data_IF_540001569703
#
_entry.id   IF_540001569703
#
_cell.length_a   1.000
_cell.length_b   1.000
_cell.length_c   1.000
_cell.angle_alpha   90.00
_cell.angle_beta   90.00
_cell.angle_gamma   90.00
#
_symmetry.space_group_name_H-M   'P 1'
#
loop_
_entity.id
_entity.type
_entity.pdbx_description
1 polymer ?
#
# COMPACT_ATOMS: atom_id res chain seq x y z
N UNK A 1 14.21 3.05 9.13
CA UNK A 1 14.02 2.10 7.11
C UNK A 1 14.32 0.53 7.57
N UNK A 2 15.44 0.51 7.82
CA UNK A 2 16.09 -0.73 8.27
C UNK A 2 15.31 -1.34 8.57
N UNK A 3 14.83 -1.26 10.37
CA UNK A 3 14.24 -2.00 11.14
C UNK A 3 12.74 -2.66 10.33
N UNK A 4 11.99 -1.97 9.63
CA UNK A 4 11.00 -2.68 9.28
C UNK A 4 11.02 -3.53 7.99
N UNK A 5 12.27 -3.07 7.18
CA UNK A 5 12.80 -3.45 5.92
C UNK A 5 13.62 -5.07 6.22
N UNK A 6 14.32 -5.15 7.56
CA UNK A 6 14.70 -5.97 7.77
C UNK A 6 14.21 -7.19 8.42
N UNK A 7 12.69 -6.71 8.94
CA UNK A 7 12.09 -7.67 9.49
C UNK A 7 10.92 -7.86 8.34
N UNK A 8 10.85 -7.21 7.22
CA UNK A 8 10.24 -8.11 6.26
C UNK A 8 10.85 -9.23 5.27
N UNK A 9 12.15 -8.48 5.29
CA UNK A 9 12.61 -9.91 4.41
C UNK A 9 13.33 -11.19 5.54
N UNK A 10 13.14 -11.04 6.77
CA UNK A 10 13.06 -12.27 7.82
C UNK A 10 11.91 -12.47 7.64
N UNK A 11 10.50 -12.40 7.20
CA UNK A 11 9.65 -12.93 7.04
C UNK A 11 9.28 -13.54 5.54
N UNK A 12 9.94 -12.88 4.91
CA UNK A 12 9.83 -13.13 3.46
C UNK A 12 10.36 -14.22 2.99
N UNK A 13 11.63 -14.31 3.54
CA UNK A 13 12.72 -15.52 3.77
C UNK A 13 11.87 -16.58 4.43
N UNK A 14 11.44 -16.54 5.05
CA UNK A 14 10.74 -17.50 5.97
C UNK A 14 9.33 -18.55 5.26
N UNK A 15 8.75 -17.20 4.94
CA UNK A 15 7.80 -17.67 3.70
C UNK A 15 8.15 -17.88 2.20
N UNK A 16 9.27 -17.72 1.89
CA UNK A 16 9.66 -18.15 0.15
C UNK A 16 9.74 -19.88 1.03
N UNK A 17 10.44 -20.37 2.01
CA UNK A 17 10.59 -21.70 2.18
C UNK A 17 9.84 -22.16 2.62
N UNK A 18 8.27 -21.90 3.16
CA UNK A 18 7.28 -22.41 2.72
C UNK A 18 6.45 -22.77 2.16
N UNK A 19 6.64 -21.89 1.31
CA UNK A 19 5.96 -21.68 -0.28
C UNK A 19 6.18 -22.58 -1.03
N UNK A 20 8.02 -23.01 -1.04
CA UNK A 20 8.84 -24.30 -1.56
C UNK A 20 8.63 -25.25 -0.87
N UNK A 21 8.27 -25.52 -0.12
CA UNK A 21 7.73 -26.97 0.45
C UNK A 21 5.94 -27.40 0.29
N UNK A 22 5.43 -25.92 0.23
CA UNK A 22 4.23 -26.79 -0.09
C UNK A 22 4.16 -26.58 -1.34
N UNK A 23 4.75 -26.25 -2.40
CA UNK A 23 4.64 -26.74 -3.96
C UNK A 23 5.58 -28.09 -4.29
N UNK A 24 6.48 -28.21 -3.55
CA UNK A 24 7.59 -29.65 -3.52
C UNK A 24 6.26 -30.87 -3.33
N UNK A 25 5.31 -30.39 -2.10
CA UNK A 25 4.93 -31.97 -1.30
C UNK A 25 3.54 -31.87 -1.59
N UNK A 26 2.90 -30.45 -2.82
CA UNK A 26 1.41 -30.80 -2.79
C UNK A 26 1.33 -29.64 -4.39
N UNK A 27 2.18 -29.51 -5.30
CA UNK A 27 2.02 -29.19 -6.64
C UNK A 27 1.31 -29.27 -7.52
N UNK A 28 0.90 -30.55 -7.06
CA UNK A 28 0.58 -31.63 -8.17
C UNK A 28 -1.20 -31.73 -7.62
N UNK A 29 -1.85 -30.83 -6.64
CA UNK A 29 -2.49 -31.12 -5.50
C UNK A 29 -4.11 -30.45 -6.61
N UNK A 30 -4.85 -31.23 -7.07
CA UNK A 30 -6.45 -30.46 -7.44
C UNK A 30 -7.14 -29.59 -6.82
N UNK A 31 -7.33 -28.06 -7.03
CA UNK A 31 -7.78 -27.34 -6.56
C UNK A 31 -9.09 -26.58 -6.59
N UNK A 32 -9.68 -27.64 -7.90
CA UNK A 32 -10.78 -27.00 -8.62
C UNK A 32 -10.92 -27.66 -9.97
N UNK A 33 -12.02 -27.42 -10.51
CA UNK A 33 -12.54 -27.93 -11.64
C UNK A 33 -12.83 -26.68 -12.43
N UNK A 34 -12.46 -26.38 -13.97
CA UNK A 34 -13.09 -25.11 -14.54
C UNK A 34 -14.03 -25.76 -15.65
N UNK A 35 -15.10 -25.14 -15.79
CA UNK A 35 -15.94 -25.47 -16.69
C UNK A 35 -16.14 -24.22 -17.66
N UNK A 36 -16.74 -24.69 -18.67
CA UNK A 36 -16.81 -23.72 -20.39
C UNK A 36 -17.42 -22.53 -19.70
N UNK A 37 -18.13 -22.27 -18.81
CA UNK A 37 -19.18 -21.21 -18.36
C UNK A 37 -18.25 -20.22 -17.55
N UNK A 38 -17.67 -20.35 -16.59
CA UNK A 38 -16.91 -19.80 -15.94
C UNK A 38 -15.28 -19.10 -16.89
N UNK A 39 -14.91 -19.55 -17.93
CA UNK A 39 -14.49 -18.86 -19.41
C UNK A 39 -15.25 -17.89 -19.81
N UNK A 40 -16.14 -18.07 -20.20
CA UNK A 40 -17.31 -16.96 -20.48
C UNK A 40 -17.40 -15.89 -19.54
N UNK A 41 -17.40 -16.50 -18.33
CA UNK A 41 -18.20 -15.24 -17.16
C UNK A 41 -16.88 -14.80 -16.62
N UNK A 42 -15.73 -14.83 -16.88
CA UNK A 42 -14.66 -14.10 -16.33
C UNK A 42 -14.51 -14.83 -15.03
N UNK A 43 -13.71 -15.94 -14.81
CA UNK A 43 -13.52 -16.91 -13.60
C UNK A 43 -14.24 -16.60 -12.37
N UNK A 44 -15.49 -16.38 -12.83
CA UNK A 44 -16.84 -16.58 -11.73
C UNK A 44 -16.30 -18.41 -10.34
N UNK A 45 -16.05 -18.30 -9.59
CA UNK A 45 -15.76 -19.31 -8.70
C UNK A 45 -14.70 -20.04 -8.82
N UNK A 46 -13.00 -19.94 -10.09
CA UNK A 46 -12.03 -20.15 -9.86
C UNK A 46 -11.43 -19.49 -8.80
N UNK A 47 -10.75 -20.25 -8.23
CA UNK A 47 -9.52 -20.15 -7.38
C UNK A 47 -8.20 -19.71 -8.54
N UNK A 48 -7.70 -18.76 -8.87
CA UNK A 48 -6.94 -18.23 -9.78
C UNK A 48 -5.96 -17.48 -9.22
N UNK A 49 -5.92 -17.16 -8.11
CA UNK A 49 -4.45 -16.26 -7.47
C UNK A 49 -4.27 -16.51 -6.05
N UNK A 50 -3.16 -16.15 -5.50
CA UNK A 50 -2.95 -16.12 -4.52
C UNK A 50 -2.94 -14.90 -3.59
N UNK A 51 -3.50 -14.42 -2.44
CA UNK A 51 -3.66 -13.22 -1.94
C UNK A 51 -3.46 -13.70 -0.34
N UNK A 52 -2.01 -13.38 0.44
CA UNK A 52 -1.58 -12.94 2.00
C UNK A 52 -2.14 -12.52 2.66
N UNK A 53 -2.33 -11.41 1.94
CA UNK A 53 -3.32 -10.39 3.34
C UNK A 53 -4.25 -10.00 4.02
N UNK A 54 -5.13 -11.00 3.30
CA UNK A 54 -6.87 -10.98 3.51
C UNK A 54 -7.33 -12.07 2.64
N UNK A 55 -8.16 -12.36 3.51
CA UNK A 55 -9.58 -13.34 3.22
C UNK A 55 -10.73 -12.77 4.22
N UNK A 56 -11.84 -13.28 2.42
CA UNK A 56 -13.10 -13.08 2.84
C UNK A 56 -13.78 -14.45 4.12
N UNK A 57 -14.42 -14.01 4.72
CA UNK A 57 -15.02 -15.06 5.69
C UNK A 57 -16.18 -14.96 5.28
N UNK A 58 -17.21 -16.25 4.93
CA UNK A 58 -18.28 -16.02 4.53
C UNK A 58 -19.68 -15.38 5.77
N UNK A 59 -19.22 -15.34 6.95
CA UNK A 59 -19.90 -14.98 8.48
C UNK A 59 -19.37 -13.76 8.62
N UNK A 60 -17.75 -14.06 9.15
CA UNK A 60 -17.30 -12.95 9.67
C UNK A 60 -16.36 -11.62 8.91
N UNK A 61 -17.13 -11.78 7.81
CA UNK A 61 -16.95 -10.53 6.61
C UNK A 61 -14.99 -10.77 6.36
N UNK A 62 -14.36 -9.63 5.82
CA UNK A 62 -12.80 -9.40 5.49
C UNK A 62 -12.17 -9.69 6.94
N UNK A 63 -11.25 -10.46 6.41
CA UNK A 63 -10.40 -10.89 7.75
C UNK A 63 -8.89 -10.02 7.14
N UNK A 64 -7.97 -9.22 7.73
CA UNK A 64 -6.82 -8.68 7.69
C UNK A 64 -5.70 -9.54 8.11
N UNK A 65 -4.96 -10.81 7.84
CA UNK A 65 -4.20 -11.95 8.75
C UNK A 65 -4.73 -11.99 9.34
N UNK A 66 -5.67 -12.54 9.40
CA UNK A 66 -6.57 -13.24 10.21
C UNK A 66 -7.63 -12.48 10.92
N UNK A 67 -7.46 -11.55 11.28
CA UNK A 67 -8.39 -10.38 12.03
C UNK A 67 -9.21 -10.27 11.66
N UNK A 68 -10.26 -9.93 12.41
CA UNK A 68 -11.97 -8.95 12.17
C UNK A 68 -11.66 -7.88 12.18
N UNK A 69 -12.42 -7.09 11.56
CA UNK A 69 -12.48 -5.48 11.49
C UNK A 69 -12.73 -5.11 13.13
N UNK A 70 -13.28 -5.57 13.72
CA UNK A 70 -13.73 -5.03 15.60
C UNK A 70 -12.49 -5.59 16.16
N UNK A 71 -11.80 -6.54 16.10
CA UNK A 71 -10.86 -7.15 16.83
C UNK A 71 -10.09 -5.95 16.35
N UNK A 72 -9.60 -5.23 15.36
CA UNK A 72 -7.95 -4.56 14.41
C UNK A 72 -8.75 -2.89 15.06
N UNK A 73 -10.06 -2.92 15.55
CA UNK A 73 -10.36 -1.35 15.96
C UNK A 73 -9.86 -1.67 17.54
N UNK A 74 -9.64 -2.68 18.38
CA UNK A 74 -9.73 -2.84 19.64
C UNK A 74 -8.14 -2.74 19.98
N UNK A 75 -7.40 -3.72 18.87
CA UNK A 75 -5.75 -3.78 19.11
C UNK A 75 -5.03 -3.27 18.06
N UNK A 76 -5.29 -2.72 17.24
CA UNK A 76 -4.46 -1.66 16.39
C UNK A 76 -4.19 -0.24 17.40
N UNK A 77 -3.12 0.35 16.95
CA UNK A 77 -2.73 1.92 17.76
C UNK A 77 -3.45 2.89 17.36
N UNK A 78 -3.85 3.54 17.92
CA UNK A 78 -4.99 4.74 17.62
C UNK A 78 -3.60 6.08 17.76
N UNK A 79 -4.27 7.27 16.93
CA UNK A 79 -4.13 8.65 17.41
C UNK A 79 -3.98 9.12 19.07
N UNK A 80 -3.06 9.87 19.41
CA UNK A 80 -3.39 10.58 20.78
C UNK A 80 -4.77 11.37 21.07
N UNK A 81 -5.63 10.60 22.08
CA UNK A 81 -6.77 11.66 21.88
C UNK A 81 -7.63 10.88 20.92
N UNK A 82 -7.20 10.28 19.48
CA UNK A 82 -8.34 9.56 18.94
C UNK A 82 -8.98 7.99 19.16
N UNK A 83 -10.06 7.70 18.65
CA UNK A 83 -10.41 6.37 18.42
C UNK A 83 -10.27 5.58 17.56
N UNK A 84 -9.97 6.05 16.36
CA UNK A 84 -10.09 5.27 15.28
C UNK A 84 -8.70 4.63 15.05
N UNK A 85 -8.15 3.48 14.88
CA UNK A 85 -7.11 2.73 14.43
C UNK A 85 -6.21 3.45 13.31
N UNK A 86 -5.27 3.35 13.30
CA UNK A 86 -3.91 4.44 12.49
C UNK A 86 -3.91 3.62 11.11
N UNK A 87 -3.73 3.92 9.91
CA UNK A 87 -3.78 3.03 8.45
C UNK A 87 -2.15 2.33 8.65
N UNK A 88 -1.20 3.33 9.35
CA UNK A 88 0.31 2.78 9.74
C UNK A 88 0.38 1.49 10.26
N UNK A 89 -0.54 1.16 11.80
CA UNK A 89 -0.72 -0.12 12.28
C UNK A 89 -1.15 -1.32 11.36
N UNK A 90 -2.40 -0.87 10.71
CA UNK A 90 -2.88 -1.80 9.62
C UNK A 90 -2.12 -2.28 8.34
N UNK A 91 -1.44 -1.28 8.05
CA UNK A 91 -0.24 -1.41 6.78
C UNK A 91 1.12 -2.76 7.81
N UNK A 92 1.49 -2.29 8.75
CA UNK A 92 2.28 -2.89 9.46
C UNK A 92 2.05 -4.32 9.30
N UNK A 93 0.75 -4.76 10.28
CA UNK A 93 -0.12 -5.90 9.95
C UNK A 93 0.15 -6.69 8.77
N UNK A 94 -0.75 -5.73 7.52
CA UNK A 94 -0.62 -6.59 6.26
C UNK A 94 1.20 -7.08 6.03
N UNK A 95 1.99 -6.11 6.03
CA UNK A 95 3.91 -6.45 5.78
C UNK A 95 4.09 -7.56 6.50
N UNK A 96 3.98 -7.63 7.77
CA UNK A 96 4.69 -8.32 8.54
C UNK A 96 3.86 -9.73 9.29
N UNK A 97 2.62 -9.62 9.37
CA UNK A 97 1.65 -10.64 10.02
C UNK A 97 1.51 -10.61 11.20
N UNK A 98 1.71 -9.12 12.04
CA UNK A 98 1.82 -9.04 13.18
C UNK A 98 1.45 -7.94 13.69
N UNK A 99 0.89 -7.71 14.70
CA UNK A 99 0.43 -6.72 15.53
C UNK A 99 1.26 -5.45 16.03
N UNK A 100 1.37 -4.34 15.56
CA UNK A 100 2.34 -3.60 15.50
C UNK A 100 2.44 -3.03 17.09
N UNK A 101 2.99 -2.12 17.72
CA UNK A 101 3.13 -1.53 19.03
C UNK A 101 3.27 0.00 18.62
N UNK A 102 2.70 0.79 19.93
CA UNK A 102 2.72 1.96 19.38
C UNK A 102 4.19 2.97 18.83
N UNK A 103 5.45 1.95 18.67
CA UNK A 103 6.21 2.64 18.62
C UNK A 103 7.05 1.72 17.44
N UNK A 104 6.20 0.86 17.02
CA UNK A 104 6.52 0.47 15.35
C UNK A 104 5.63 1.56 14.68
N UNK A 105 4.33 2.14 14.93
CA UNK A 105 3.40 3.18 14.02
C UNK A 105 4.24 4.14 13.85
N UNK A 106 5.06 4.95 15.29
CA UNK A 106 5.36 5.93 15.60
C UNK A 106 6.26 6.20 14.23
N UNK A 107 7.34 5.26 14.18
CA UNK A 107 8.17 4.72 13.50
C UNK A 107 7.99 4.74 11.70
N UNK A 108 6.76 4.10 11.46
CA UNK A 108 6.18 4.23 10.35
C UNK A 108 6.24 5.62 9.76
N UNK A 109 5.11 6.19 10.38
CA UNK A 109 4.90 7.26 10.36
C UNK A 109 5.78 8.27 10.05
N UNK A 110 6.92 8.44 10.95
CA UNK A 110 8.39 9.40 10.92
C UNK A 110 8.73 8.75 9.16
N UNK A 111 9.01 7.46 8.94
CA UNK A 111 9.43 7.03 7.48
C UNK A 111 8.61 7.62 6.42
N UNK A 112 7.37 7.33 6.80
CA UNK A 112 6.42 8.23 5.59
C UNK A 112 6.44 9.76 5.50
N UNK A 113 6.87 10.71 6.49
CA UNK A 113 6.87 11.88 6.57
C UNK A 113 8.20 12.06 5.63
N UNK A 114 8.75 11.58 6.06
CA UNK A 114 10.40 11.72 5.29
C UNK A 114 10.31 11.51 4.00
N UNK A 115 9.41 10.80 3.71
CA UNK A 115 9.44 10.01 2.00
C UNK A 115 7.61 10.95 1.57
N UNK A 116 7.31 11.41 1.64
CA UNK A 116 6.28 12.32 1.57
C UNK A 116 6.55 13.76 0.45
N UNK A 117 7.86 13.95 -0.18
CA UNK A 117 7.83 15.10 -0.85
C UNK A 117 7.49 13.93 -1.80
N UNK A 118 6.89 15.46 -2.71
CA UNK A 118 6.54 15.31 -4.18
C UNK A 118 7.26 15.88 -5.07
N UNK A 119 7.84 15.53 -6.39
CA UNK A 119 8.39 16.39 -7.10
C UNK A 119 7.51 17.62 -8.06
N UNK A 120 8.06 18.97 -7.87
CA UNK A 120 7.40 19.83 -8.76
C UNK A 120 6.65 19.30 -10.11
N UNK A 121 7.53 18.79 -11.06
CA UNK A 121 7.38 18.39 -11.78
C UNK A 121 5.81 17.70 -12.21
N UNK A 122 5.30 16.99 -10.60
CA UNK A 122 3.79 15.78 -10.95
C UNK A 122 2.97 17.09 -11.01
N UNK A 123 3.22 17.98 -9.94
CA UNK A 123 2.41 18.81 -9.80
C UNK A 123 1.79 19.98 -11.18
N UNK A 124 2.86 20.30 -11.88
CA UNK A 124 3.16 20.68 -13.22
C UNK A 124 2.32 20.02 -14.40
N UNK A 125 2.39 18.41 -14.00
CA UNK A 125 1.95 17.44 -14.82
C UNK A 125 0.25 17.53 -14.77
N UNK A 126 -0.26 17.19 -13.64
CA UNK A 126 -1.82 17.76 -13.36
C UNK A 126 -2.23 18.99 -13.46
N UNK A 127 -1.37 20.25 -13.00
CA UNK A 127 -2.07 21.38 -13.68
C UNK A 127 -1.96 21.44 -15.53
N UNK A 128 -1.51 20.64 -16.14
CA UNK A 128 -1.75 20.84 -17.80
C UNK A 128 -3.26 19.97 -17.81
N UNK A 129 -3.91 19.19 -17.11
CA UNK A 129 -4.62 18.94 -17.21
C UNK A 129 -6.00 19.77 -17.26
N UNK A 130 -7.02 19.68 -18.23
CA UNK A 130 -8.41 20.78 -18.04
C UNK A 130 -9.01 20.45 -16.43
N UNK A 131 -9.20 22.01 -16.18
CA UNK A 131 -10.09 21.63 -14.68
C UNK A 131 -11.09 20.66 -14.40
N UNK A 132 -12.20 20.13 -16.05
CA UNK A 132 -13.16 19.76 -15.81
C UNK A 132 -12.84 18.04 -15.85
N UNK A 133 -11.42 17.65 -15.67
CA UNK A 133 -10.72 16.26 -16.03
C UNK A 133 -11.27 15.64 -14.74
N UNK A 134 -11.55 14.35 -14.73
CA UNK A 134 -12.27 13.67 -13.50
C UNK A 134 -11.23 13.51 -12.74
N UNK A 135 -11.47 13.88 -11.46
CA UNK A 135 -10.29 13.50 -10.34
C UNK A 135 -9.79 12.12 -10.35
N UNK A 136 -9.86 11.05 -10.48
CA UNK A 136 -9.90 9.88 -10.68
C UNK A 136 -8.66 9.91 -12.07
N UNK A 137 -8.41 10.39 -12.95
CA UNK A 137 -7.85 10.84 -14.02
C UNK A 137 -6.25 11.75 -14.18
N UNK A 138 -6.81 12.52 -13.33
CA UNK A 138 -5.38 13.48 -12.28
C UNK A 138 -5.08 12.96 -11.44
N UNK A 139 -5.76 12.10 -10.75
CA UNK A 139 -4.69 10.95 -9.86
C UNK A 139 -3.72 10.09 -10.45
N UNK A 140 -4.29 9.39 -11.40
CA UNK A 140 -3.88 8.21 -11.99
C UNK A 140 -2.33 8.88 -12.87
N UNK A 141 -2.84 10.22 -13.60
CA UNK A 141 -1.59 11.05 -14.49
C UNK A 141 -0.82 11.23 -13.24
N UNK A 142 -1.08 11.65 -12.30
CA UNK A 142 0.03 12.30 -11.14
C UNK A 142 0.85 11.15 -10.54
N UNK A 143 0.18 9.75 -10.31
CA UNK A 143 1.06 8.73 -9.90
C UNK A 143 1.85 7.81 -10.89
N UNK A 144 1.14 8.44 -12.24
CA UNK A 144 2.39 7.67 -13.38
C UNK A 144 3.56 8.70 -13.83
N UNK A 145 3.12 10.28 -13.14
CA UNK A 145 4.41 11.44 -13.04
C UNK A 145 5.40 10.96 -12.21
N UNK A 146 5.08 10.00 -11.18
CA UNK A 146 6.07 9.91 -9.97
C UNK A 146 6.97 9.12 -10.35
N UNK A 147 6.37 7.76 -10.99
CA UNK A 147 7.56 6.67 -11.70
C UNK A 147 8.83 7.21 -12.41
N UNK A 148 8.92 8.25 -12.53
CA UNK A 148 10.26 8.96 -12.83
C UNK A 148 11.35 8.99 -11.56
N UNK A 149 10.84 8.72 -10.24
CA UNK A 149 11.45 8.54 -9.01
C UNK A 149 11.79 7.16 -8.73
N UNK A 150 11.22 6.22 -9.40
CA UNK A 150 11.20 4.60 -9.01
C UNK A 150 12.55 4.16 -9.16
N UNK A 151 12.81 3.34 -7.89
CA UNK A 151 14.32 2.79 -7.61
C UNK A 151 14.19 1.87 -8.06
N UNK A 152 12.83 1.02 -8.13
CA UNK A 152 13.23 -0.75 -8.71
C UNK A 152 13.68 -0.39 -10.64
N UNK A 153 12.49 0.54 -10.94
CA UNK A 153 12.86 0.53 -12.47
C UNK A 153 14.44 0.90 -13.30
N UNK A 154 14.93 2.38 -11.82
CA UNK A 154 16.49 2.37 -12.17
C UNK A 154 17.36 1.22 -11.88
N UNK A 155 16.93 0.87 -10.78
CA UNK A 155 18.15 -0.98 -10.47
C UNK A 155 18.04 -2.10 -11.44
N UNK A 156 16.26 -2.24 -12.11
CA UNK A 156 16.29 -3.11 -12.56
C UNK A 156 16.84 -2.95 -13.80
N UNK A 157 17.15 -2.21 -14.38
CA UNK A 157 17.67 -1.32 -15.59
C UNK A 157 19.09 -1.85 -15.65
N UNK A 158 19.61 -1.53 -14.58
CA UNK A 158 21.45 -2.20 -14.05
C UNK A 158 21.78 -3.40 -14.41
N UNK A 159 20.58 -4.46 -14.37
CA UNK A 159 20.35 -5.91 -14.05
C UNK A 159 20.38 -6.79 -13.20
N UNK A 160 19.71 -6.23 -12.11
CA UNK A 160 19.06 -6.51 -10.42
C UNK A 160 18.86 -8.25 -10.63
N UNK A 161 19.78 -8.42 -9.74
CA UNK A 161 19.02 -10.17 -9.56
C UNK A 161 17.52 -10.26 -8.91
N UNK A 162 16.77 -11.63 -9.46
CA UNK A 162 15.63 -11.65 -9.10
C UNK A 162 15.28 -11.35 -7.82
N UNK A 163 15.66 -12.50 -6.97
CA UNK A 163 16.27 -12.61 -5.53
C UNK A 163 16.16 -11.05 -4.85
N UNK A 164 16.63 -9.91 -5.59
CA UNK A 164 16.47 -8.70 -4.82
C UNK A 164 15.33 -7.90 -4.96
N UNK A 165 14.25 -8.51 -6.08
CA UNK A 165 13.52 -7.58 -6.64
C UNK A 165 12.62 -7.11 -5.66
N UNK A 166 12.41 -7.30 -4.38
CA UNK A 166 11.76 -7.08 -2.98
C UNK A 166 12.06 -6.33 -2.67
N UNK A 167 13.14 -5.79 -2.18
CA UNK A 167 13.94 -4.67 -1.99
C UNK A 167 13.50 -3.33 -2.34
N UNK A 168 14.13 -2.73 -3.63
CA UNK A 168 13.45 -1.77 -4.06
C UNK A 168 12.17 -1.42 -4.86
N UNK A 169 10.98 -2.93 -4.45
CA UNK A 169 9.85 -2.70 -5.25
C UNK A 169 9.12 -2.14 -3.11
N UNK A 170 9.74 -2.61 -1.96
CA UNK A 170 9.62 -2.19 -0.56
C UNK A 170 9.77 -1.04 -0.93
N UNK A 171 10.78 -0.37 -1.32
CA UNK A 171 11.49 1.50 -1.63
C UNK A 171 10.30 1.75 -2.14
N UNK A 172 9.84 1.66 -3.34
CA UNK A 172 9.06 2.31 -4.12
C UNK A 172 7.68 2.33 -3.54
N UNK A 173 7.06 1.22 -3.00
CA UNK A 173 5.95 1.14 -2.40
C UNK A 173 5.67 2.13 -1.03
N UNK A 174 6.85 2.03 -0.33
CA UNK A 174 6.75 3.12 0.98
C UNK A 174 7.30 4.58 0.54
N UNK A 175 7.64 4.93 -0.65
CA UNK A 175 7.70 6.24 -1.12
C UNK A 175 6.39 6.60 -1.71
N UNK A 176 5.69 5.27 -2.54
CA UNK A 176 4.38 5.23 -3.62
C UNK A 176 2.86 5.52 -2.17
N UNK A 177 2.79 5.33 -1.10
CA UNK A 177 1.63 5.33 0.18
C UNK A 177 2.18 7.14 0.69
N UNK A 178 3.41 7.05 1.03
CA UNK A 178 3.75 8.69 1.36
C UNK A 178 3.59 9.46 0.65
N UNK A 179 3.69 9.61 -0.68
CA UNK A 179 3.13 10.50 -1.67
C UNK A 179 1.76 10.39 -1.94
N UNK A 180 0.93 10.17 -1.93
CA UNK A 180 -0.47 9.82 -2.44
C UNK A 180 -1.49 10.59 -1.20
N UNK A 181 -0.86 11.23 -0.54
CA UNK A 181 -1.57 12.00 0.52
C UNK A 181 -1.82 13.26 -0.18
N UNK A 182 -0.49 13.32 -0.68
CA UNK A 182 -0.29 14.92 -1.12
C UNK A 182 -0.89 15.18 -2.32
N UNK A 183 -0.82 14.26 -3.13
CA UNK A 183 -1.39 14.56 -4.55
C UNK A 183 -2.77 14.31 -4.61
N UNK A 184 -3.39 13.48 -4.15
CA UNK A 184 -5.12 13.29 -3.51
C UNK A 184 -5.68 14.70 -3.17
N UNK A 185 -4.58 15.03 -2.24
CA UNK A 185 -5.31 17.18 -1.59
C UNK A 185 -4.92 17.63 -2.47
N UNK A 186 -3.73 17.95 -3.70
CA UNK A 186 -3.80 18.89 -4.19
C UNK A 186 -4.14 18.53 -5.28
N UNK A 187 -5.57 18.16 -5.85
CA UNK A 187 -6.43 17.58 -6.82
C UNK A 187 -7.45 18.16 -5.99
N UNK A 188 -7.46 17.46 -4.83
CA UNK A 188 -8.80 17.84 -4.36
C UNK A 188 -9.03 19.74 -4.04
N UNK A 189 -8.12 19.96 -3.99
CA UNK A 189 -7.62 21.87 -3.55
C UNK A 189 -7.82 22.38 -4.84
N UNK A 190 -7.25 21.72 -6.44
CA UNK A 190 -7.56 22.52 -7.04
C UNK A 190 -8.60 22.38 -8.01
N UNK A 191 -9.87 21.27 -7.88
CA UNK A 191 -10.73 21.17 -8.50
C UNK A 191 -11.63 22.01 -7.54
N UNK A 192 -11.75 21.98 -6.01
CA UNK A 192 -12.64 22.48 -5.26
C UNK A 192 -12.81 23.70 -4.40
N UNK A 193 -11.59 23.73 -4.62
CA UNK A 193 -10.85 25.07 -3.21
C UNK A 193 -10.25 26.00 -4.14
N UNK A 194 -10.69 26.53 -5.45
CA UNK A 194 -10.23 27.36 -5.94
C UNK A 194 -8.42 27.44 -6.19
N UNK A 195 -7.73 26.16 -6.02
CA UNK A 195 -6.46 25.89 -6.38
C UNK A 195 -5.71 26.65 -4.94
N UNK A 196 -6.47 26.79 -4.28
CA UNK A 196 -5.49 27.08 -2.49
C UNK A 196 -5.39 26.03 -2.12
N UNK A 197 -3.62 25.72 -2.24
CA UNK A 197 -3.02 24.37 -1.63
C UNK A 197 -2.39 24.51 -0.01
N UNK A 198 -2.95 23.73 0.96
CA UNK A 198 -2.42 23.71 2.13
C UNK A 198 -0.71 22.90 2.02
N UNK A 199 0.21 23.08 3.36
CA UNK A 199 1.15 22.84 2.87
C UNK A 199 1.34 20.97 4.10
N UNK A 200 1.96 20.52 3.65
CA UNK A 200 1.86 19.15 4.61
C UNK A 200 2.34 19.81 6.28
N UNK A 201 1.35 19.55 6.99
CA UNK A 201 2.02 19.48 8.60
C UNK A 201 3.11 18.08 8.81
N UNK A 202 4.45 18.25 9.21
CA UNK A 202 5.10 16.85 9.57
C UNK A 202 5.04 16.46 10.71
N UNK A 203 4.19 16.85 11.56
CA UNK A 203 4.05 16.50 12.95
C UNK A 203 2.78 15.55 13.45
N UNK A 204 2.11 15.65 12.11
CA UNK A 204 0.96 14.95 12.21
C UNK A 204 0.80 13.11 11.48
N UNK A 205 0.15 12.44 12.04
CA UNK A 205 -0.04 11.30 11.18
C UNK A 205 -0.70 10.94 9.87
N UNK A 206 -0.11 9.91 8.99
CA UNK A 206 -0.88 10.09 7.85
C UNK A 206 -1.83 10.32 7.14
N UNK A 207 -2.77 9.84 7.96
CA UNK A 207 -4.18 10.24 8.18
C UNK A 207 -4.73 11.89 8.49
N UNK A 208 -4.06 12.20 9.30
CA UNK A 208 -3.97 13.63 10.26
C UNK A 208 -3.81 14.57 8.89
N UNK A 209 -2.13 14.41 8.59
CA UNK A 209 -1.83 14.85 7.64
C UNK A 209 -2.46 15.04 6.00
N UNK A 210 -3.45 14.15 5.44
CA UNK A 210 -4.33 13.99 4.47
C UNK A 210 -5.61 15.19 5.08
N UNK A 211 -6.07 14.90 6.16
CA UNK A 211 -6.91 15.67 6.65
C UNK A 211 -7.06 17.33 6.56
N UNK A 212 -5.67 17.47 7.04
CA UNK A 212 -4.95 18.61 6.80
C UNK A 212 -5.04 19.76 5.58
N UNK A 213 -4.34 18.96 4.70
CA UNK A 213 -4.24 18.87 3.64
C UNK A 213 -5.41 19.26 2.68
N UNK A 214 -6.45 19.28 2.62
CA UNK A 214 -8.12 18.75 1.94
C UNK A 214 -8.74 20.10 1.71
#
# INVERSE_FOLDING_TARGET
MGIIKDRFKTKAEAANLEIKTLLKEHGAKKIGEVTLAQVYQGMRGITGLVSETSLLDAQEGIRFRGYTIPELQEKLPKAEGGDEPLPEGLFHLMLLGELPTDQDVEHLTGVWQRRSHVPTHVFATIDALPLDTHPMTMFVVGIMALQTESCFAKQYAKGMNKKDYWSPTFDDSMDLIARLPRIAAYIYRRKYKNNQHIQPDGLLDWSGNLAHMM
#
